data_IF_557962565883
#
_entry.id   IF_557962565883
#
_cell.length_a   1.000
_cell.length_b   1.000
_cell.length_c   1.000
_cell.angle_alpha   90.00
_cell.angle_beta   90.00
_cell.angle_gamma   90.00
#
_symmetry.space_group_name_H-M   'P 1'
#
loop_
_entity.id
_entity.type
_entity.pdbx_description
1 polymer ?
#
# COMPACT_ATOMS: atom_id res chain seq x y z
N UNK A 1 -4.70 21.15 16.30
CA UNK A 1 -4.58 19.02 17.15
C UNK A 1 -5.34 18.31 16.06
N UNK A 2 -5.04 17.44 15.31
CA UNK A 2 -5.38 16.53 14.20
C UNK A 2 -5.46 15.51 14.60
N UNK A 3 -6.55 14.83 15.31
CA UNK A 3 -6.62 13.27 16.14
C UNK A 3 -6.39 12.39 14.82
N UNK A 4 -5.27 12.01 15.04
CA UNK A 4 -5.08 10.98 14.07
C UNK A 4 -5.89 9.45 14.26
N UNK A 5 -6.92 9.30 13.78
CA UNK A 5 -7.75 8.39 13.76
C UNK A 5 -6.93 6.91 13.85
N UNK A 6 -6.60 6.41 15.22
CA UNK A 6 -6.05 5.25 15.19
C UNK A 6 -7.06 3.80 15.02
N UNK A 7 -7.22 4.35 13.47
CA UNK A 7 -7.91 2.72 12.83
C UNK A 7 -6.60 2.23 12.41
N UNK A 8 -6.49 1.11 13.35
CA UNK A 8 -6.10 -0.16 13.07
C UNK A 8 -6.39 -0.86 12.19
N UNK A 9 -7.29 -1.04 11.04
CA UNK A 9 -7.27 -1.46 10.03
C UNK A 9 -6.93 -0.76 8.60
N UNK A 10 -5.95 0.72 9.39
CA UNK A 10 -5.26 0.97 7.72
C UNK A 10 -3.86 1.24 7.77
N UNK A 11 -3.43 0.90 9.13
CA UNK A 11 -2.00 0.94 9.69
C UNK A 11 -0.94 1.25 8.52
N UNK A 12 -0.95 -0.12 8.04
CA UNK A 12 0.09 -0.26 6.82
C UNK A 12 -0.06 1.00 5.61
N UNK A 13 -1.52 1.82 5.00
CA UNK A 13 -1.27 2.82 4.47
C UNK A 13 -0.96 3.88 4.84
N UNK A 14 -1.21 4.10 6.30
CA UNK A 14 -0.89 5.13 7.33
C UNK A 14 0.84 5.33 7.22
N UNK A 15 1.58 4.15 7.83
CA UNK A 15 2.83 3.95 7.33
C UNK A 15 3.77 4.46 5.97
N UNK A 16 2.76 3.81 4.90
CA UNK A 16 3.59 4.35 3.33
C UNK A 16 3.39 5.39 3.34
N UNK A 17 2.11 6.04 3.50
CA UNK A 17 2.23 7.76 3.76
C UNK A 17 2.83 8.25 4.44
N UNK A 18 3.66 7.83 5.72
CA UNK A 18 4.69 8.52 6.68
C UNK A 18 5.87 8.48 5.52
N UNK A 19 6.42 7.57 5.10
CA UNK A 19 7.62 7.15 4.30
C UNK A 19 7.73 8.76 3.01
N UNK A 20 6.55 8.95 2.75
CA UNK A 20 6.90 9.97 1.72
C UNK A 20 6.94 11.50 2.61
N UNK A 21 6.44 11.53 4.01
CA UNK A 21 6.34 12.91 4.67
C UNK A 21 7.52 12.66 5.46
N UNK A 22 8.12 11.47 6.03
CA UNK A 22 9.55 11.09 6.76
C UNK A 22 11.37 11.65 5.77
N UNK A 23 10.05 11.36 4.51
CA UNK A 23 11.70 11.31 3.36
C UNK A 23 11.75 12.79 2.76
N UNK A 24 10.61 13.53 2.65
CA UNK A 24 10.68 15.05 2.44
C UNK A 24 11.06 15.51 3.37
N UNK A 25 11.31 15.54 5.15
CA UNK A 25 11.27 16.10 6.15
C UNK A 25 12.76 16.00 6.57
N UNK A 26 13.34 14.44 5.85
CA UNK A 26 14.59 14.34 6.32
C UNK A 26 14.67 13.74 7.48
N UNK A 27 13.64 12.66 8.02
CA UNK A 27 13.69 11.79 9.00
C UNK A 27 13.93 10.44 9.11
N UNK A 28 14.51 9.70 10.09
CA UNK A 28 15.07 8.46 9.95
C UNK A 28 13.57 7.67 9.48
N UNK A 29 13.50 7.06 8.28
CA UNK A 29 12.63 6.43 8.08
C UNK A 29 12.26 4.67 8.93
N UNK A 30 13.26 4.28 9.63
CA UNK A 30 13.55 3.35 10.13
C UNK A 30 13.08 3.26 11.98
N UNK A 31 12.83 4.99 12.28
CA UNK A 31 12.88 4.59 13.32
C UNK A 31 11.02 4.60 14.09
N UNK A 32 10.78 3.99 14.89
CA UNK A 32 9.77 4.13 15.82
C UNK A 32 9.50 5.39 15.85
N UNK A 33 7.38 5.37 15.26
CA UNK A 33 7.10 6.63 15.67
C UNK A 33 5.49 6.35 16.17
N UNK A 34 5.58 5.92 17.10
CA UNK A 34 4.47 4.89 18.01
C UNK A 34 3.32 6.26 18.00
N UNK A 35 3.23 7.66 18.03
CA UNK A 35 2.38 8.72 17.87
C UNK A 35 1.70 8.64 16.72
N UNK A 36 2.21 8.08 15.67
CA UNK A 36 1.61 8.60 14.24
C UNK A 36 1.04 6.81 13.61
N UNK A 37 1.81 5.79 13.84
CA UNK A 37 1.38 4.29 13.77
C UNK A 37 1.77 3.56 14.83
N UNK A 38 1.63 2.15 14.48
CA UNK A 38 1.58 1.08 15.45
C UNK A 38 2.81 -0.04 15.29
N UNK A 39 3.65 0.17 14.13
CA UNK A 39 4.33 -0.63 13.88
C UNK A 39 5.25 0.16 13.08
N UNK A 40 6.72 -0.58 12.66
CA UNK A 40 8.01 0.18 11.85
C UNK A 40 7.99 0.29 10.35
N UNK A 41 8.44 1.28 9.64
CA UNK A 41 8.75 1.58 8.31
C UNK A 41 8.99 0.76 7.77
N UNK A 42 9.30 -0.66 6.69
CA UNK A 42 10.60 -1.44 6.61
C UNK A 42 11.01 -1.07 4.86
N UNK A 43 10.25 0.19 4.10
CA UNK A 43 10.23 0.74 2.81
C UNK A 43 11.51 1.98 3.17
N UNK A 44 12.35 2.07 1.86
CA UNK A 44 13.50 2.68 1.74
C UNK A 44 13.27 4.06 0.53
N UNK A 45 13.49 5.08 0.66
CA UNK A 45 13.34 6.31 -0.22
C UNK A 45 12.89 6.09 -1.38
N UNK A 46 13.28 5.03 -2.30
CA UNK A 46 12.43 5.17 -3.87
C UNK A 46 10.54 4.24 -3.35
N UNK A 47 10.24 4.16 -2.70
CA UNK A 47 8.88 3.50 -2.55
C UNK A 47 8.46 5.29 -1.84
N UNK A 48 9.15 6.10 -1.37
CA UNK A 48 8.50 7.38 -1.34
C UNK A 48 7.84 8.05 -2.54
N UNK A 49 8.40 7.34 -3.52
CA UNK A 49 8.57 7.94 -5.01
C UNK A 49 6.88 7.85 -5.23
N UNK A 50 7.25 6.68 -5.16
CA UNK A 50 5.71 5.48 -5.70
C UNK A 50 4.03 5.96 -4.75
N UNK A 51 4.42 5.99 -3.47
CA UNK A 51 3.28 6.50 -2.57
C UNK A 51 2.78 7.90 -3.13
N UNK A 52 4.14 8.57 -2.68
CA UNK A 52 3.58 10.23 -3.04
C UNK A 52 2.55 10.65 -3.87
N UNK A 53 2.35 9.90 -5.07
CA UNK A 53 0.51 10.46 -5.43
C UNK A 53 -0.35 10.04 -4.56
N UNK A 54 -0.36 9.35 -4.10
CA UNK A 54 -1.49 8.28 -2.90
C UNK A 54 -1.17 9.29 -1.40
N UNK A 55 0.32 9.61 -1.02
CA UNK A 55 0.08 9.92 0.42
C UNK A 55 -0.42 11.54 0.63
N UNK A 56 -0.30 12.45 -0.44
CA UNK A 56 -0.70 13.81 -0.44
C UNK A 56 -2.47 14.00 -0.18
N UNK A 57 -3.04 12.63 -0.75
CA UNK A 57 -4.15 12.66 -0.95
C UNK A 57 -4.92 12.69 0.56
N UNK A 58 -6.50 12.82 1.11
CA UNK A 58 -6.88 12.77 1.87
C UNK A 58 -7.03 11.58 2.42
N UNK A 59 -6.64 11.04 3.27
CA UNK A 59 -6.58 9.42 4.10
C UNK A 59 -7.10 8.21 3.30
N UNK A 60 -8.71 8.57 3.51
CA UNK A 60 -9.35 7.74 2.62
C UNK A 60 -9.44 7.46 1.32
N UNK A 61 -9.40 8.55 0.87
CA UNK A 61 -9.11 8.88 -0.81
C UNK A 61 -7.72 8.15 -1.39
N UNK A 62 -7.01 8.57 -0.22
CA UNK A 62 -5.19 8.09 -0.82
C UNK A 62 -5.44 6.19 -0.46
N UNK A 63 -6.20 6.06 0.25
CA UNK A 63 -6.11 4.50 0.52
C UNK A 63 -7.11 3.35 -0.49
N UNK A 64 -7.73 4.14 -0.53
CA UNK A 64 -8.87 3.38 -1.84
C UNK A 64 -8.07 3.65 -3.12
N UNK A 65 -7.22 5.01 -3.45
CA UNK A 65 -6.77 4.94 -4.66
C UNK A 65 -5.52 3.49 -4.72
N UNK A 66 -4.44 3.81 -3.24
CA UNK A 66 -3.44 2.79 -3.40
C UNK A 66 -3.98 1.27 -3.42
N UNK A 67 -4.94 0.70 -2.89
CA UNK A 67 -5.42 -0.43 -3.42
C UNK A 67 -6.09 -0.53 -4.63
N UNK A 68 -6.22 0.34 -5.66
CA UNK A 68 -6.94 0.14 -6.75
C UNK A 68 -5.63 0.11 -7.99
N UNK A 69 -4.77 0.78 -6.99
CA UNK A 69 -3.23 0.99 -8.17
C UNK A 69 -2.41 -0.82 -8.26
N UNK A 70 -2.84 -1.32 -6.59
CA UNK A 70 -2.09 -2.56 -6.29
C UNK A 70 -2.64 -3.35 -7.25
N UNK A 71 -4.11 -3.41 -7.32
CA UNK A 71 -5.07 -4.07 -8.00
C UNK A 71 -4.65 -4.23 -9.51
N UNK A 72 -4.28 -3.16 -9.58
CA UNK A 72 -4.27 -2.98 -11.40
C UNK A 72 -3.02 -3.39 -11.53
N UNK A 73 -1.55 -3.53 -11.14
CA UNK A 73 -0.62 -3.95 -11.06
C UNK A 73 -0.23 -5.22 -11.26
N UNK A 74 -1.02 -5.68 -10.17
CA UNK A 74 -1.21 -7.19 -10.71
C UNK A 74 -2.06 -7.75 -11.37
N UNK A 75 -3.06 -7.12 -12.05
CA UNK A 75 -3.58 -7.77 -12.84
C UNK A 75 -2.80 -7.44 -14.38
N UNK A 76 -2.28 -6.46 -14.03
CA UNK A 76 -1.39 -5.89 -15.57
C UNK A 76 -0.43 -6.93 -15.32
N UNK A 77 0.55 -7.66 -14.32
CA UNK A 77 1.25 -8.44 -14.60
C UNK A 77 1.40 -10.06 -14.74
N UNK A 78 -0.09 -10.37 -14.61
CA UNK A 78 -1.12 -11.39 -14.76
C UNK A 78 -1.38 -11.67 -16.37
N UNK A 79 -1.54 -10.31 -17.44
CA UNK A 79 -1.75 -10.38 -18.18
C UNK A 79 -1.07 -10.69 -18.91
N UNK A 80 0.63 -9.68 -18.48
CA UNK A 80 1.78 -10.35 -19.50
C UNK A 80 2.65 -11.80 -19.26
N UNK A 81 2.06 -12.44 -18.58
CA UNK A 81 2.40 -13.78 -18.09
C UNK A 81 2.59 -14.61 -19.99
N UNK A 82 3.34 -15.39 -20.69
CA UNK A 82 3.24 -16.11 -21.69
C UNK A 82 2.56 -17.56 -21.15
N UNK A 83 1.27 -17.12 -20.66
CA UNK A 83 0.58 -18.67 -20.60
C UNK A 83 -0.78 -18.52 -21.56
N UNK A 84 -1.24 -19.34 -21.10
CA UNK A 84 -2.78 -19.27 -21.82
C UNK A 84 -3.56 -19.07 -21.07
N UNK A 85 -4.98 -18.22 -21.81
CA UNK A 85 -5.67 -16.89 -21.14
C UNK A 85 -6.31 -17.60 -20.01
N UNK A 86 -6.66 -19.41 -20.39
CA UNK A 86 -7.49 -19.89 -19.05
C UNK A 86 -6.76 -19.96 -18.05
N UNK A 87 -5.60 -20.34 -18.05
CA UNK A 87 -4.62 -19.98 -16.40
C UNK A 87 -4.31 -18.38 -16.20
N UNK A 88 -4.33 -17.45 -16.94
CA UNK A 88 -4.34 -16.62 -16.44
C UNK A 88 -5.53 -15.78 -15.70
N UNK A 89 -6.40 -16.25 -16.16
CA UNK A 89 -8.07 -16.20 -15.46
C UNK A 89 -8.19 -17.01 -13.78
N UNK A 90 -7.91 -18.05 -14.28
CA UNK A 90 -7.55 -18.88 -12.89
C UNK A 90 -6.66 -17.86 -12.16
N UNK A 91 -5.56 -17.81 -12.19
CA UNK A 91 -5.19 -17.27 -11.32
C UNK A 91 -5.03 -15.52 -11.00
N UNK A 92 -6.26 -15.01 -11.69
CA UNK A 92 -6.62 -14.13 -11.28
C UNK A 92 -7.88 -14.24 -10.09
N UNK A 93 -8.90 -15.22 -10.68
CA UNK A 93 -10.03 -15.33 -9.46
C UNK A 93 -9.61 -16.12 -8.28
N UNK A 94 -8.31 -16.94 -7.87
CA UNK A 94 -7.60 -17.02 -6.91
C UNK A 94 -6.72 -15.38 -6.48
N UNK A 95 -6.28 -14.89 -7.14
CA UNK A 95 -5.62 -13.13 -6.43
C UNK A 95 -6.62 -12.49 -6.07
N UNK A 96 -7.72 -12.52 -6.84
CA UNK A 96 -8.95 -11.71 -6.10
C UNK A 96 -9.15 -11.83 -4.70
N UNK A 97 -9.57 -13.16 -4.21
CA UNK A 97 -9.64 -13.68 -3.04
C UNK A 97 -8.76 -13.15 -1.94
N UNK A 98 -7.40 -13.35 -2.51
CA UNK A 98 -6.12 -13.09 -1.46
C UNK A 98 -6.38 -11.52 -1.54
N UNK A 99 -6.42 -10.24 -2.18
CA UNK A 99 -6.48 -9.03 -2.52
C UNK A 99 -7.88 -8.54 -1.52
N UNK A 100 -9.15 -9.60 -1.43
CA UNK A 100 -10.12 -8.57 -0.76
C UNK A 100 -9.86 -8.88 0.97
N UNK A 101 -9.19 -10.23 1.72
CA UNK A 101 -8.53 -10.10 2.38
C UNK A 101 -7.59 -9.05 3.05
N UNK A 102 -6.68 -8.95 2.01
CA UNK A 102 -5.21 -8.02 1.94
C UNK A 102 -5.97 -6.65 2.35
N UNK A 103 -6.87 -6.32 1.26
CA UNK A 103 -7.80 -4.92 1.67
C UNK A 103 -8.16 -4.67 2.90
N UNK A 104 -9.22 -6.02 3.44
CA UNK A 104 -10.21 -5.68 4.71
C UNK A 104 -8.72 -5.13 5.95
N UNK A 105 -7.66 -6.05 5.59
CA UNK A 105 -7.00 -6.06 6.66
C UNK A 105 -5.53 -4.87 6.47
N UNK A 106 -5.95 -4.19 5.33
CA UNK A 106 -4.82 -3.03 4.77
C UNK A 106 -3.55 -3.13 4.44
N UNK A 107 -2.83 -4.59 4.11
CA UNK A 107 -1.56 -5.35 4.21
C UNK A 107 -1.63 -5.17 2.52
N UNK A 108 -2.05 -4.38 1.85
CA UNK A 108 -1.48 -4.74 0.29
C UNK A 108 -0.33 -4.08 0.29
N UNK A 109 0.56 -4.53 -0.19
CA UNK A 109 1.93 -4.22 -1.11
C UNK A 109 2.04 -4.96 -2.76
N UNK A 110 2.07 -5.11 -3.30
CA UNK A 110 3.27 -5.89 -4.35
C UNK A 110 3.97 -5.81 -4.73
N UNK A 111 4.87 -5.31 -4.20
CA UNK A 111 5.68 -4.53 -4.96
C UNK A 111 7.27 -5.83 -3.85
N UNK A 112 6.40 -6.70 -2.74
CA UNK A 112 7.75 -7.52 -2.11
C UNK A 112 6.38 -8.49 -1.14
#
# INVERSE_FOLDING_TARGET
MRTLIKDNHINNFIIFRNVFYHSINHLNLYKEYPLEYADVNLYGPIFSIVIAPFAVLPVKLGFVLWSLFNAWVLYFAIRKLPIQKKWQNAILIFSCNEMLNNTAWSQINPFI
#
